data_IF_225401996759
#
_entry.id   IF_225401996759
#
_cell.length_a   1.000
_cell.length_b   1.000
_cell.length_c   1.000
_cell.angle_alpha   90.00
_cell.angle_beta   90.00
_cell.angle_gamma   90.00
#
_symmetry.space_group_name_H-M   'P 1'
#
loop_
_entity.id
_entity.type
_entity.pdbx_description
1 polymer ?
#
# COMPACT_ATOMS: atom_id res chain seq x y z
N UNK A 1 14.34 14.40 18.76
CA UNK A 1 13.01 13.96 19.34
C UNK A 1 12.44 12.60 18.60
N UNK A 2 12.41 11.71 18.46
CA UNK A 2 12.03 10.77 18.28
C UNK A 2 10.30 10.76 18.29
N UNK A 3 9.49 11.24 17.48
CA UNK A 3 8.14 10.92 17.74
C UNK A 3 7.84 9.64 17.96
N UNK A 4 7.06 9.71 19.13
CA UNK A 4 6.33 8.00 19.54
C UNK A 4 5.74 7.39 18.93
N UNK A 5 5.71 8.11 17.24
CA UNK A 5 4.65 7.26 16.33
C UNK A 5 5.96 6.29 15.68
N UNK A 6 7.15 6.92 15.82
CA UNK A 6 8.43 6.10 14.97
C UNK A 6 8.41 4.99 15.80
N UNK A 7 8.40 4.21 16.66
CA UNK A 7 8.71 3.09 18.05
C UNK A 7 7.35 1.97 17.44
N UNK A 8 6.68 2.32 17.06
CA UNK A 8 5.19 1.13 16.66
C UNK A 8 6.06 0.52 15.56
N UNK A 9 5.91 -1.11 16.13
CA UNK A 9 6.37 -2.27 14.79
C UNK A 9 5.66 -2.32 13.29
N UNK A 10 6.50 -1.39 12.58
CA UNK A 10 5.81 -1.25 11.22
C UNK A 10 5.92 -0.43 10.60
N UNK A 11 6.16 1.16 11.49
CA UNK A 11 6.26 2.41 11.57
C UNK A 11 8.28 2.78 11.10
N UNK A 12 8.61 1.65 12.05
CA UNK A 12 10.23 2.18 11.30
C UNK A 12 10.61 2.41 10.01
N UNK A 13 10.78 1.61 9.00
CA UNK A 13 10.82 0.97 8.29
C UNK A 13 10.43 2.16 6.92
N UNK A 14 9.17 2.77 7.45
CA UNK A 14 8.54 4.12 6.56
C UNK A 14 9.36 5.38 6.90
N UNK A 15 9.71 5.30 8.24
CA UNK A 15 10.53 6.35 8.80
C UNK A 15 11.89 6.10 8.26
N UNK A 16 12.42 5.22 7.94
CA UNK A 16 13.45 4.99 7.54
C UNK A 16 13.78 5.50 6.19
N UNK A 17 12.70 4.99 5.33
CA UNK A 17 13.04 5.49 3.92
C UNK A 17 12.26 6.90 3.88
N UNK A 18 11.55 7.51 4.50
CA UNK A 18 11.47 8.59 4.86
C UNK A 18 12.31 9.61 4.86
N UNK A 19 13.18 8.97 6.03
CA UNK A 19 14.53 9.87 6.19
C UNK A 19 15.66 9.58 4.41
N UNK A 20 15.75 8.39 4.26
CA UNK A 20 16.49 8.44 2.58
C UNK A 20 15.78 9.53 1.57
N UNK A 21 14.51 9.45 1.69
CA UNK A 21 14.34 9.97 0.43
C UNK A 21 14.56 11.86 0.40
N UNK A 22 14.28 12.01 2.19
CA UNK A 22 14.65 13.61 2.75
C UNK A 22 15.88 14.03 1.59
N UNK A 23 16.81 13.33 2.02
CA UNK A 23 18.14 13.24 1.57
C UNK A 23 18.42 13.26 0.36
N UNK A 24 17.93 12.13 -0.84
CA UNK A 24 17.59 12.45 -2.33
C UNK A 24 17.17 13.23 -2.47
N UNK A 25 15.59 13.94 -1.85
CA UNK A 25 15.19 15.44 -2.28
C UNK A 25 15.90 16.62 -2.37
N UNK A 26 17.06 16.71 -1.01
CA UNK A 26 18.14 17.84 -0.70
C UNK A 26 18.94 17.62 -2.18
N UNK A 27 19.14 16.40 -2.28
CA UNK A 27 20.34 16.14 -3.28
C UNK A 27 20.01 16.92 -5.02
N UNK A 28 18.66 16.30 -5.22
CA UNK A 28 17.91 16.85 -6.42
C UNK A 28 17.69 17.83 -6.70
N UNK A 29 16.99 18.84 -5.04
CA UNK A 29 16.65 20.33 -5.03
C UNK A 29 18.27 21.12 -5.49
N UNK A 30 19.16 20.31 -4.78
CA UNK A 30 20.50 21.29 -5.30
C UNK A 30 20.64 21.32 -6.53
N UNK A 31 20.55 20.04 -7.33
CA UNK A 31 21.24 19.72 -8.72
C UNK A 31 20.17 20.57 -9.68
N UNK A 32 18.78 20.61 -9.48
CA UNK A 32 17.95 21.53 -9.94
C UNK A 32 18.30 23.21 -9.81
N UNK A 33 19.08 23.47 -8.48
CA UNK A 33 19.00 24.77 -8.54
C UNK A 33 20.53 25.27 -9.07
N UNK A 34 21.53 24.20 -9.14
CA UNK A 34 22.50 24.28 -10.00
C UNK A 34 22.72 24.17 -12.02
N UNK A 35 21.28 23.18 -12.24
CA UNK A 35 21.12 23.59 -13.65
C UNK A 35 21.02 24.34 -14.63
N UNK A 36 20.38 25.72 -13.88
CA UNK A 36 20.29 27.22 -14.85
C UNK A 36 21.74 27.52 -15.39
N UNK A 37 22.71 27.20 -14.22
CA UNK A 37 24.00 27.97 -14.01
C UNK A 37 24.82 27.09 -14.91
N UNK A 38 24.91 25.84 -15.24
CA UNK A 38 25.42 25.48 -16.26
C UNK A 38 25.16 25.08 -17.66
N UNK A 39 26.20 24.85 -18.52
CA UNK A 39 25.94 25.21 -19.87
C UNK A 39 26.94 24.05 -20.54
N UNK A 40 26.07 23.63 -21.55
CA UNK A 40 26.86 22.93 -22.69
C UNK A 40 26.92 20.71 -21.89
N UNK A 41 28.43 20.42 -22.31
CA UNK A 41 28.33 19.15 -21.84
C UNK A 41 28.17 18.95 -20.08
N UNK A 42 28.41 19.51 -19.20
CA UNK A 42 28.46 19.59 -17.51
C UNK A 42 26.74 19.79 -17.26
N UNK A 43 26.14 20.93 -18.42
CA UNK A 43 24.93 20.94 -17.99
C UNK A 43 23.89 19.09 -18.13
N UNK A 44 24.51 18.97 -19.62
CA UNK A 44 24.17 17.17 -19.70
C UNK A 44 24.31 16.22 -18.87
N UNK A 45 25.43 16.35 -17.98
CA UNK A 45 25.94 15.09 -16.98
C UNK A 45 25.06 15.71 -15.90
N UNK A 46 24.72 17.02 -15.39
CA UNK A 46 24.26 17.08 -14.51
C UNK A 46 23.01 17.11 -14.50
N UNK A 47 21.85 17.25 -15.86
CA UNK A 47 20.98 16.91 -15.65
C UNK A 47 20.79 15.39 -15.77
N UNK A 48 21.41 14.07 -16.27
CA UNK A 48 21.40 13.51 -16.03
C UNK A 48 21.39 12.54 -14.70
N UNK A 49 22.36 13.21 -14.01
CA UNK A 49 22.25 13.15 -12.56
C UNK A 49 21.23 13.36 -11.88
N UNK A 50 20.37 14.81 -12.19
CA UNK A 50 19.05 14.87 -11.54
C UNK A 50 18.01 14.07 -11.60
N UNK A 51 18.08 13.24 -13.31
CA UNK A 51 17.42 12.51 -13.59
C UNK A 51 17.26 11.36 -12.59
N UNK A 52 18.66 10.98 -12.36
CA UNK A 52 19.22 9.25 -11.68
C UNK A 52 18.44 9.62 -10.32
N UNK A 53 18.87 10.61 -9.81
CA UNK A 53 17.94 11.09 -8.15
C UNK A 53 16.88 11.06 -8.19
N UNK A 54 16.22 11.81 -9.31
CA UNK A 54 14.53 11.52 -9.19
C UNK A 54 14.40 10.04 -9.52
N UNK A 55 14.38 9.05 -9.98
CA UNK A 55 14.33 7.90 -10.18
C UNK A 55 14.52 7.08 -9.21
N UNK A 56 15.58 7.33 -8.33
CA UNK A 56 15.83 6.80 -6.56
C UNK A 56 14.67 7.20 -6.06
N UNK A 57 14.42 8.70 -5.95
CA UNK A 57 13.34 9.42 -5.13
C UNK A 57 11.99 8.83 -5.28
N UNK A 58 11.60 7.75 -6.84
CA UNK A 58 10.12 7.47 -6.62
C UNK A 58 10.36 6.03 -6.46
N UNK A 59 11.81 5.15 -6.54
CA UNK A 59 11.35 4.22 -5.86
C UNK A 59 11.32 3.62 -4.38
N UNK A 60 11.94 5.03 -3.76
CA UNK A 60 12.05 4.87 -1.80
C UNK A 60 10.01 5.59 -1.54
N UNK A 61 9.51 6.33 -2.87
CA UNK A 61 8.54 6.53 -2.63
C UNK A 61 7.54 5.06 -2.87
N UNK A 62 7.94 4.28 -4.04
CA UNK A 62 7.26 2.76 -3.85
C UNK A 62 7.41 1.85 -3.03
N UNK A 63 8.87 1.95 -2.28
CA UNK A 63 9.02 1.20 -1.07
C UNK A 63 8.24 1.68 0.24
N UNK A 64 7.83 3.06 0.11
CA UNK A 64 7.05 3.48 1.17
C UNK A 64 5.52 2.97 0.82
N UNK A 65 5.32 3.49 0.01
CA UNK A 65 3.87 2.44 -0.68
C UNK A 65 3.34 1.43 -0.09
N UNK A 66 4.45 0.15 -0.16
CA UNK A 66 3.96 -0.85 -0.05
C UNK A 66 4.22 -0.80 1.26
N UNK A 67 4.99 -0.32 2.54
CA UNK A 67 4.89 -0.44 3.85
C UNK A 67 3.64 -0.01 4.57
N UNK A 68 3.01 1.00 3.59
CA UNK A 68 1.92 1.73 4.16
C UNK A 68 0.70 0.87 4.80
N UNK A 69 0.72 -0.14 4.36
CA UNK A 69 -0.83 -1.40 4.69
C UNK A 69 -0.11 -1.70 5.98
N UNK A 70 1.00 -1.86 6.12
CA UNK A 70 1.50 -2.92 7.56
C UNK A 70 1.45 -1.42 8.63
N UNK A 71 1.08 -0.35 8.73
CA UNK A 71 1.06 0.82 10.00
C UNK A 71 -0.12 0.46 10.39
N UNK A 72 0.05 0.38 12.14
CA UNK A 72 -1.69 0.31 13.08
C UNK A 72 -2.11 1.49 12.86
N UNK A 73 -3.89 0.73 13.11
CA UNK A 73 -4.60 1.74 12.79
C UNK A 73 -4.56 3.25 13.11
N UNK A 74 -4.17 3.81 14.54
CA UNK A 74 -4.09 4.88 14.76
C UNK A 74 -2.81 5.73 13.88
N UNK A 75 -1.72 5.14 13.28
CA UNK A 75 -1.00 5.65 12.99
C UNK A 75 -0.97 6.47 11.31
N UNK A 76 -1.99 5.32 10.65
CA UNK A 76 -2.04 5.38 9.28
C UNK A 76 -2.44 6.96 8.85
N UNK A 77 -3.48 7.45 9.40
CA UNK A 77 -3.91 8.94 8.91
C UNK A 77 -3.15 9.78 9.06
N UNK A 78 -2.05 10.35 9.63
CA UNK A 78 -1.09 10.70 9.97
C UNK A 78 -0.12 10.16 8.87
N UNK A 79 0.15 8.91 8.60
CA UNK A 79 1.24 8.50 7.67
C UNK A 79 0.62 8.98 6.07
N UNK A 80 -0.30 8.93 5.82
CA UNK A 80 -1.35 8.53 4.66
C UNK A 80 -1.31 10.14 4.52
N UNK A 81 -1.11 11.36 5.07
CA UNK A 81 -1.24 12.34 4.78
C UNK A 81 0.61 13.05 4.58
N UNK A 82 1.31 12.32 5.17
CA UNK A 82 2.87 12.80 4.95
C UNK A 82 3.49 12.55 3.45
N UNK A 83 3.06 11.29 3.51
CA UNK A 83 2.97 10.24 2.02
C UNK A 83 2.48 10.58 0.84
N UNK A 84 1.23 11.49 1.20
CA UNK A 84 0.47 12.45 -0.03
C UNK A 84 1.51 13.73 -0.26
N UNK A 85 1.95 14.45 0.75
CA UNK A 85 2.73 15.07 0.32
C UNK A 85 3.92 15.21 0.07
N UNK A 86 4.86 14.34 0.23
CA UNK A 86 6.15 13.93 -0.35
C UNK A 86 5.96 13.16 -1.44
N UNK A 87 5.11 12.53 -1.61
CA UNK A 87 4.46 12.25 -3.27
C UNK A 87 4.69 13.59 -4.25
N UNK A 88 3.86 14.26 -3.66
CA UNK A 88 3.52 15.49 -4.26
C UNK A 88 4.64 16.42 -4.64
N UNK A 89 5.34 16.42 -3.48
CA UNK A 89 7.11 17.49 -3.65
C UNK A 89 7.62 16.68 -4.57
N UNK A 90 7.76 15.41 -4.61
CA UNK A 90 8.77 14.63 -5.93
C UNK A 90 8.27 14.88 -7.07
N UNK A 91 7.02 14.82 -7.52
CA UNK A 91 6.35 15.36 -8.28
C UNK A 91 6.07 16.65 -8.78
N UNK A 92 6.36 17.45 -8.47
CA UNK A 92 6.83 18.58 -8.42
C UNK A 92 7.95 19.00 -8.79
N UNK A 93 9.22 18.10 -8.22
CA UNK A 93 10.60 18.38 -8.61
C UNK A 93 10.89 17.71 -10.12
N UNK A 94 10.24 16.82 -9.99
CA UNK A 94 10.20 16.17 -11.68
C UNK A 94 9.71 16.76 -12.73
N UNK A 95 8.50 17.35 -12.32
CA UNK A 95 7.96 18.71 -13.14
C UNK A 95 9.22 19.69 -13.76
N UNK A 96 10.14 20.40 -12.44
CA UNK A 96 10.88 21.54 -12.94
C UNK A 96 11.83 20.67 -13.59
N UNK A 97 12.05 19.38 -13.12
CA UNK A 97 13.37 18.87 -14.25
C UNK A 97 13.07 18.79 -15.38
N UNK A 98 11.97 18.29 -15.60
CA UNK A 98 11.56 18.06 -17.03
C UNK A 98 10.98 19.37 -17.64
N UNK A 99 10.67 20.42 -17.63
CA UNK A 99 10.56 22.08 -17.93
C UNK A 99 12.12 22.55 -18.48
N UNK A 100 13.00 22.25 -17.25
CA UNK A 100 14.43 22.85 -17.67
C UNK A 100 15.00 22.19 -18.70
N UNK A 101 14.64 20.64 -19.00
CA UNK A 101 15.64 19.67 -19.33
C UNK A 101 14.66 19.86 -21.29
N UNK A 102 13.49 20.29 -21.53
CA UNK A 102 12.49 20.77 -22.77
C UNK A 102 12.89 22.16 -23.36
N UNK A 103 13.05 22.84 -22.23
CA UNK A 103 13.13 24.36 -22.94
C UNK A 103 14.51 24.74 -23.98
N UNK A 104 15.39 23.89 -24.00
CA UNK A 104 16.98 24.07 -25.07
C UNK A 104 16.04 22.64 -26.32
N UNK A 105 15.25 21.90 -25.81
CA UNK A 105 15.04 21.15 -27.34
C UNK A 105 14.65 22.50 -28.31
N UNK A 106 13.65 23.06 -27.47
CA UNK A 106 12.81 24.13 -28.45
C UNK A 106 13.72 24.79 -28.67
N UNK A 107 14.64 25.65 -28.09
CA UNK A 107 15.51 26.62 -28.48
C UNK A 107 16.35 25.83 -29.72
N UNK A 108 17.19 24.58 -29.79
CA UNK A 108 17.88 24.44 -30.91
C UNK A 108 17.04 24.21 -31.60
N UNK A 109 15.75 23.38 -31.69
CA UNK A 109 15.13 22.86 -33.17
C UNK A 109 14.45 24.32 -33.66
N UNK A 110 14.78 25.33 -33.50
CA UNK A 110 14.58 26.53 -34.00
C UNK A 110 15.49 27.67 -35.06
N UNK A 111 16.48 26.99 -35.35
CA UNK A 111 17.14 27.44 -36.31
C UNK A 111 17.16 26.92 -37.75
N UNK A 112 15.83 27.44 -38.27
CA UNK A 112 15.35 27.76 -39.57
C UNK A 112 16.00 28.58 -40.24
N UNK A 113 17.20 28.70 -41.03
CA UNK A 113 18.20 29.31 -41.75
C UNK A 113 17.32 29.54 -42.88
N UNK A 114 16.40 30.47 -43.43
CA UNK A 114 16.05 30.89 -44.56
C UNK A 114 16.83 31.34 -46.00
N UNK A 115 18.26 30.39 -46.52
CA UNK A 115 18.82 30.29 -47.51
C UNK A 115 18.61 29.47 -48.78
N UNK A 116 18.57 29.98 -49.55
CA UNK A 116 18.11 29.66 -50.77
C UNK A 116 18.50 27.73 -51.72
N UNK A 117 17.97 27.19 -51.44
CA UNK A 117 17.59 25.49 -52.08
C UNK A 117 19.53 25.75 -52.50
N UNK A 118 20.16 24.57 -52.74
CA UNK A 118 21.51 23.97 -53.28
C UNK A 118 21.12 22.40 -52.80
N UNK A 119 21.86 22.14 -53.68
CA UNK A 119 21.30 20.72 -54.16
C UNK A 119 21.20 19.48 -52.74
N UNK A 120 21.97 20.09 -52.20
CA UNK A 120 22.39 19.28 -50.34
C UNK A 120 20.46 18.88 -49.96
N UNK A 121 20.15 20.27 -49.96
CA UNK A 121 18.26 20.49 -49.46
C UNK A 121 17.60 19.23 -50.21
N UNK A 122 17.51 18.71 -51.43
CA UNK A 122 17.19 17.36 -51.91
C UNK A 122 17.31 16.31 -51.00
N UNK A 123 18.59 16.11 -51.09
CA UNK A 123 19.19 15.31 -50.24
C UNK A 123 18.63 15.09 -48.85
N UNK A 124 18.77 16.34 -48.11
CA UNK A 124 18.61 16.21 -47.11
C UNK A 124 16.89 16.27 -46.60
N UNK A 125 16.21 16.68 -47.06
CA UNK A 125 14.35 16.17 -47.65
C UNK A 125 14.44 14.87 -47.72
N UNK A 126 14.89 14.31 -48.58
CA UNK A 126 14.73 12.77 -48.60
C UNK A 126 14.97 11.54 -47.21
N UNK A 127 16.04 12.45 -46.72
CA UNK A 127 16.53 11.65 -45.16
C UNK A 127 15.73 12.17 -44.05
N UNK A 128 15.37 13.26 -44.20
CA UNK A 128 14.37 13.87 -43.37
C UNK A 128 12.71 13.07 -43.80
N UNK A 129 12.33 12.64 -44.69
CA UNK A 129 11.01 11.58 -44.94
C UNK A 129 11.68 10.68 -44.85
N UNK A 130 12.79 9.67 -44.67
CA UNK A 130 12.85 8.27 -44.59
C UNK A 130 13.25 8.68 -43.10
N UNK A 131 13.34 9.74 -41.76
CA UNK A 131 13.42 9.55 -40.26
C UNK A 131 11.90 9.59 -40.20
N UNK A 132 11.09 10.68 -40.92
CA UNK A 132 9.89 10.72 -40.66
C UNK A 132 8.82 9.29 -40.81
N UNK A 133 9.40 8.64 -41.84
CA UNK A 133 8.75 6.91 -41.80
C UNK A 133 8.92 5.86 -40.95
N UNK A 134 10.48 6.35 -40.69
CA UNK A 134 11.05 5.34 -39.21
C UNK A 134 10.64 6.04 -37.87
N UNK A 135 10.41 7.38 -37.81
CA UNK A 135 9.23 7.49 -36.40
C UNK A 135 8.20 7.15 -36.89
N UNK A 136 7.47 7.18 -37.55
CA UNK A 136 6.68 6.54 -37.68
C UNK A 136 6.00 5.10 -37.61
N UNK A 137 6.83 4.21 -38.21
CA UNK A 137 6.81 3.20 -37.77
C UNK A 137 7.38 2.52 -36.52
N UNK A 138 8.03 3.32 -35.88
CA UNK A 138 8.30 2.85 -34.31
C UNK A 138 7.06 3.45 -33.50
N UNK A 139 6.88 4.19 -33.71
CA UNK A 139 5.49 5.46 -33.30
C UNK A 139 4.22 4.07 -33.51
N UNK A 140 3.93 3.10 -34.40
CA UNK A 140 2.98 2.52 -35.03
C UNK A 140 3.54 1.09 -33.95
N UNK A 141 4.36 0.87 -34.09
CA UNK A 141 4.79 -0.34 -32.84
C UNK A 141 4.83 0.01 -31.43
N UNK A 142 4.91 1.06 -30.98
CA UNK A 142 4.33 1.64 -29.87
C UNK A 142 2.75 1.36 -29.70
N UNK A 143 2.39 1.95 -30.14
CA UNK A 143 1.02 1.78 -30.27
C UNK A 143 0.30 0.61 -29.69
N UNK A 144 0.96 -0.58 -31.20
CA UNK A 144 0.34 -1.79 -31.16
C UNK A 144 0.72 -2.56 -29.54
N UNK A 145 1.91 -2.53 -29.11
CA UNK A 145 2.55 -2.57 -27.70
C UNK A 145 1.30 -1.95 -26.81
N UNK A 146 1.99 -1.10 -26.56
CA UNK A 146 0.09 -0.31 -25.89
C UNK A 146 -1.12 -0.80 -26.07
N UNK A 147 -1.70 -1.24 -27.08
CA UNK A 147 -2.86 -1.66 -27.16
C UNK A 147 -2.52 -3.60 -26.42
N UNK A 148 -1.73 -3.93 -27.21
CA UNK A 148 -1.22 -5.56 -26.43
C UNK A 148 -1.23 -5.92 -24.91
N UNK A 149 -0.68 -4.07 -24.14
CA UNK A 149 -0.15 -4.06 -22.46
C UNK A 149 -1.44 -3.76 -21.96
N UNK A 150 -2.27 -2.98 -22.73
CA UNK A 150 -3.73 -2.67 -22.19
C UNK A 150 -4.74 -3.77 -22.31
N UNK A 151 -4.98 -4.42 -23.22
CA UNK A 151 -5.79 -6.10 -23.12
C UNK A 151 -5.09 -6.61 -22.31
N UNK A 152 -4.07 -7.27 -21.89
CA UNK A 152 -3.54 -7.86 -20.26
C UNK A 152 -3.85 -7.85 -19.75
N UNK A 153 -3.46 -6.25 -19.22
CA UNK A 153 -4.13 -5.08 -18.18
C UNK A 153 -5.97 -5.15 -17.83
N UNK A 154 -6.38 -5.63 -19.20
CA UNK A 154 -8.27 -5.76 -18.68
C UNK A 154 -8.34 -7.18 -18.31
N UNK A 155 -7.37 -8.08 -19.01
CA UNK A 155 -7.54 -9.67 -18.69
C UNK A 155 -7.28 -9.45 -17.00
N UNK A 156 -5.88 -8.79 -16.96
CA UNK A 156 -5.48 -9.27 -14.76
C UNK A 156 -6.86 -8.78 -14.16
N UNK A 157 -7.13 -7.47 -14.67
CA UNK A 157 -8.23 -6.52 -13.90
C UNK A 157 -9.54 -7.06 -13.94
N UNK A 158 -10.06 -8.60 -15.02
CA UNK A 158 -11.00 -8.83 -14.99
C UNK A 158 -10.93 -10.38 -14.22
N UNK A 159 -9.57 -11.18 -14.08
CA UNK A 159 -9.19 -11.90 -12.95
C UNK A 159 -9.74 -11.58 -11.75
N UNK A 160 -8.84 -10.50 -11.30
CA UNK A 160 -8.97 -10.09 -9.87
C UNK A 160 -10.32 -9.54 -9.30
N UNK A 161 -11.47 -9.12 -10.24
CA UNK A 161 -12.73 -8.79 -9.71
C UNK A 161 -13.08 -10.14 -9.44
N UNK A 162 -12.97 -11.27 -10.69
CA UNK A 162 -13.70 -12.53 -10.18
C UNK A 162 -12.69 -12.95 -8.92
N UNK A 163 -12.02 -12.50 -8.56
CA UNK A 163 -11.61 -13.24 -7.33
C UNK A 163 -12.02 -12.63 -5.93
N UNK A 164 -11.80 -10.69 -6.25
CA UNK A 164 -12.35 -10.58 -5.31
C UNK A 164 -14.43 -10.74 -4.82
N UNK A 165 -14.84 -10.95 -5.69
CA UNK A 165 -16.05 -11.43 -6.56
C UNK A 165 -16.26 -12.82 -5.23
N UNK A 166 -14.72 -14.24 -5.28
CA UNK A 166 -15.46 -15.03 -4.70
C UNK A 166 -14.72 -15.24 -3.02
N UNK A 167 -14.26 -14.23 -3.11
CA UNK A 167 -13.56 -13.67 -1.48
C UNK A 167 -14.78 -13.15 -0.56
N UNK A 168 -15.26 -12.21 -1.43
CA UNK A 168 -16.76 -11.72 -1.04
C UNK A 168 -17.76 -12.83 -0.38
N UNK A 169 -17.79 -13.76 -1.41
CA UNK A 169 -18.67 -14.87 -1.18
C UNK A 169 -18.36 -15.38 -0.43
N UNK A 170 -16.68 -16.02 0.21
CA UNK A 170 -16.31 -16.66 1.23
C UNK A 170 -16.81 -15.67 2.92
N UNK A 171 -16.61 -14.22 2.94
CA UNK A 171 -17.14 -13.44 3.61
C UNK A 171 -17.76 -13.65 4.45
N UNK A 172 -19.12 -13.72 3.22
CA UNK A 172 -20.56 -13.58 3.86
C UNK A 172 -20.50 -15.27 4.82
N UNK A 173 -20.19 -16.27 3.78
CA UNK A 173 -20.43 -17.87 4.42
C UNK A 173 -19.80 -17.55 5.78
N UNK A 174 -18.58 -17.01 5.70
CA UNK A 174 -17.85 -17.16 7.28
C UNK A 174 -18.92 -16.67 8.48
N UNK A 175 -18.98 -15.41 7.67
CA UNK A 175 -20.29 -14.68 8.78
C UNK A 175 -21.26 -14.95 9.15
N UNK A 176 -21.93 -16.11 8.11
CA UNK A 176 -23.01 -16.22 8.47
C UNK A 176 -23.09 -17.54 9.55
N UNK A 177 -21.63 -18.56 9.26
CA UNK A 177 -21.69 -19.53 9.90
C UNK A 177 -21.04 -19.28 11.27
N UNK A 178 -20.36 -18.15 12.00
CA UNK A 178 -20.16 -17.07 12.90
C UNK A 178 -21.75 -17.15 13.02
N UNK A 179 -22.29 -16.37 13.05
CA UNK A 179 -23.67 -15.84 13.83
C UNK A 179 -24.49 -17.99 14.15
N UNK A 180 -24.48 -18.73 13.04
CA UNK A 180 -25.22 -19.85 13.30
C UNK A 180 -24.13 -19.93 14.21
N UNK A 181 -23.11 -20.18 14.79
CA UNK A 181 -22.07 -20.58 15.86
C UNK A 181 -22.47 -19.98 17.19
N UNK A 182 -22.84 -18.43 17.02
CA UNK A 182 -23.18 -18.35 18.39
C UNK A 182 -24.48 -18.63 18.55
N UNK A 183 -25.26 -18.83 17.75
CA UNK A 183 -26.47 -19.75 18.54
C UNK A 183 -26.46 -21.18 19.07
N UNK A 184 -25.42 -21.98 18.96
CA UNK A 184 -25.29 -23.08 19.46
C UNK A 184 -24.55 -22.82 20.31
N UNK A 185 -23.65 -21.82 20.71
CA UNK A 185 -23.03 -21.38 21.88
C UNK A 185 -24.17 -21.43 23.25
N UNK A 186 -25.33 -20.29 22.54
CA UNK A 186 -26.32 -20.08 23.65
C UNK A 186 -27.04 -21.50 24.28
N UNK A 187 -27.42 -22.15 23.55
CA UNK A 187 -28.26 -23.23 23.64
C UNK A 187 -27.27 -24.62 24.44
N UNK A 188 -26.23 -24.62 24.00
CA UNK A 188 -25.06 -25.69 24.99
C UNK A 188 -24.88 -24.59 26.29
N UNK A 189 -25.22 -23.28 27.16
CA UNK A 189 -25.04 -22.71 28.00
C UNK A 189 -26.43 -23.35 28.52
N UNK A 190 -27.58 -22.76 28.09
CA UNK A 190 -28.95 -23.20 28.57
C UNK A 190 -28.94 -24.34 29.05
N UNK A 191 -28.54 -25.34 28.28
CA UNK A 191 -28.37 -26.85 28.64
C UNK A 191 -27.74 -27.57 30.06
N UNK A 192 -25.96 -26.52 29.52
CA UNK A 192 -25.20 -26.85 31.01
C UNK A 192 -26.05 -26.07 32.19
N UNK A 193 -26.50 -24.86 32.10
CA UNK A 193 -26.85 -24.05 33.18
C UNK A 193 -28.18 -25.23 34.05
N UNK A 194 -29.37 -25.79 33.05
CA UNK A 194 -30.39 -26.60 33.47
C UNK A 194 -29.56 -27.82 34.60
N UNK A 195 -28.43 -28.78 33.76
CA UNK A 195 -28.05 -29.83 34.57
C UNK A 195 -27.36 -29.16 35.80
N UNK A 196 -26.34 -28.20 35.84
CA UNK A 196 -25.97 -27.25 37.08
C UNK A 196 -26.92 -27.29 38.38
N UNK A 197 -28.12 -26.50 38.09
CA UNK A 197 -29.09 -26.68 38.71
C UNK A 197 -29.66 -27.85 39.19
N UNK A 198 -30.14 -29.23 38.62
CA UNK A 198 -30.20 -30.57 39.11
C UNK A 198 -29.17 -30.76 39.73
N UNK A 199 -27.98 -30.51 39.54
CA UNK A 199 -26.61 -31.31 40.33
C UNK A 199 -26.57 -30.92 41.80
N UNK A 200 -26.97 -29.31 42.11
CA UNK A 200 -27.06 -28.36 43.17
C UNK A 200 -28.07 -28.81 43.89
N UNK A 201 -28.90 -29.37 43.66
CA UNK A 201 -30.25 -29.41 44.25
C UNK A 201 -30.28 -30.85 45.15
N UNK A 202 -29.95 -32.16 43.50
CA UNK A 202 -29.48 -33.11 44.23
C UNK A 202 -27.92 -33.40 45.75
N UNK A 203 -27.28 -32.67 45.37
CA UNK A 203 -26.42 -32.02 46.25
C UNK A 203 -26.84 -31.93 47.91
N UNK A 204 -27.89 -30.84 48.12
CA UNK A 204 -28.54 -30.20 48.61
C UNK A 204 -29.52 -31.27 49.73
N UNK A 205 -30.12 -31.67 48.68
CA UNK A 205 -31.51 -32.92 49.02
C UNK A 205 -30.55 -34.41 50.09
N UNK A 206 -29.18 -34.49 49.27
CA UNK A 206 -28.52 -35.53 50.24
C UNK A 206 -27.78 -34.99 51.11
N UNK A 207 -27.09 -34.36 51.31
CA UNK A 207 -26.70 -33.29 52.41
C UNK A 207 -28.09 -33.15 53.55
N UNK A 208 -28.78 -33.00 53.22
CA UNK A 208 -30.17 -32.67 53.70
C UNK A 208 -30.60 -33.96 54.85
N UNK A 209 -30.65 -35.25 53.92
CA UNK A 209 -30.84 -36.47 54.22
C UNK A 209 -29.50 -36.98 55.27
N UNK A 210 -28.40 -36.94 55.49
CA UNK A 210 -27.19 -37.39 56.48
C UNK A 210 -27.59 -36.57 57.47
N UNK A 211 -28.09 -34.92 57.65
CA UNK A 211 -27.92 -34.13 58.78
C UNK A 211 -29.05 -34.95 59.20
N UNK A 212 -30.44 -35.43 58.65
CA UNK A 212 -31.70 -35.64 59.23
C UNK A 212 -31.24 -37.43 60.07
N UNK A 213 -30.59 -38.22 59.31
CA UNK A 213 -30.32 -39.35 59.77
C UNK A 213 -28.83 -39.14 61.16
N UNK A 214 -28.13 -38.37 61.43
CA UNK A 214 -27.60 -38.33 62.33
C UNK A 214 -27.88 -37.74 63.28
N UNK A 215 -28.69 -36.71 63.31
CA UNK A 215 -29.81 -36.42 64.50
C UNK A 215 -30.42 -37.17 64.76
N UNK A 216 -30.95 -38.28 64.26
CA UNK A 216 -31.73 -39.27 64.72
C UNK A 216 -30.96 -40.28 65.34
N UNK A 217 -30.12 -40.61 65.02
CA UNK A 217 -29.13 -41.27 65.44
C UNK A 217 -28.47 -40.59 67.20
N UNK A 218 -28.21 -39.29 66.71
CA UNK A 218 -27.98 -38.75 67.89
C UNK A 218 -29.00 -38.52 69.20
N UNK A 219 -29.97 -38.28 68.65
CA UNK A 219 -31.76 -38.70 69.87
C UNK A 219 -32.10 -39.87 69.91
N UNK A 220 -31.34 -40.89 69.51
CA UNK A 220 -31.75 -41.97 70.27
C UNK A 220 -30.90 -42.37 70.82
N UNK A 221 -29.64 -42.25 70.85
CA UNK A 221 -28.39 -41.98 71.85
C UNK A 221 -28.44 -41.41 73.04
N UNK A 222 -29.19 -40.38 72.77
CA UNK A 222 -29.54 -39.50 74.04
C UNK A 222 -30.64 -40.25 74.84
N UNK A 223 -31.75 -40.59 74.30
CA UNK A 223 -32.85 -41.28 74.65
C UNK A 223 -32.37 -42.62 75.23
N UNK A 224 -31.70 -43.45 74.85
CA UNK A 224 -31.32 -44.74 75.48
C UNK A 224 -30.29 -44.31 76.53
N UNK A 225 -29.46 -43.53 76.86
CA UNK A 225 -28.45 -43.18 78.03
C UNK A 225 -28.83 -42.16 79.39
N UNK A 226 -30.31 -42.06 78.78
CA UNK A 226 -31.54 -41.13 79.70
C UNK A 226 -32.03 -42.29 80.43
#
# INVERSE_FOLDING_TARGET
>A
MADILDSEAGSERFASYEAELKLVQADLTQKLDQIPELSGEPRKAAISQAERALEEARELIDQMRIEKPNIPGPAKNKINQRFRNVQHDIDELGRKLTAQSTDRRALFGKRYRDDPATADDQQEQRQQLLSGTGRLERSSGRLRESQRIALETEDIGRSTLGDLATQREQIVNTQQNLHASEGYTDRSIKTLRGMARRMATNRIITIAIITVLVLLIVAVIVSKFR
#
